data_IF_179763631440
#
_entry.id   IF_179763631440
#
_cell.length_a   1.000
_cell.length_b   1.000
_cell.length_c   1.000
_cell.angle_alpha   90.00
_cell.angle_beta   90.00
_cell.angle_gamma   90.00
#
_symmetry.space_group_name_H-M   'P 1'
#
loop_
_entity.id
_entity.type
_entity.pdbx_description
1 polymer ?
#
# COMPACT_ATOMS: atom_id res chain seq x y z
N UNK A 1 -0.61 4.07 -12.93
CA UNK A 1 -0.10 4.67 -11.60
C UNK A 1 -0.85 3.99 -10.61
N UNK A 2 -1.34 4.55 -9.95
CA UNK A 2 -2.33 4.49 -8.44
C UNK A 2 -3.48 3.47 -8.67
N UNK A 3 -4.01 2.51 -9.95
CA UNK A 3 -4.99 1.95 -10.00
C UNK A 3 -4.26 0.95 -10.43
N UNK A 4 -3.36 0.43 -10.37
CA UNK A 4 -2.69 -0.57 -10.81
C UNK A 4 -3.61 -1.57 -12.04
N UNK A 5 -4.02 -0.57 -12.93
CA UNK A 5 -4.94 -0.62 -14.07
C UNK A 5 -4.58 -1.42 -15.56
N UNK A 6 -4.70 -2.40 -15.91
CA UNK A 6 -4.16 -2.67 -17.50
C UNK A 6 -4.41 -1.95 -18.34
N UNK A 7 -5.94 -1.30 -18.42
CA UNK A 7 -6.23 0.00 -19.58
C UNK A 7 -6.04 1.42 -19.08
N UNK A 8 -5.15 1.56 -18.23
CA UNK A 8 -5.11 3.04 -17.29
C UNK A 8 -5.05 4.08 -18.62
N UNK A 9 -4.29 4.03 -20.01
CA UNK A 9 -4.22 5.08 -20.54
C UNK A 9 -5.65 5.11 -21.48
N UNK A 10 -6.01 4.19 -21.91
CA UNK A 10 -7.22 3.89 -22.54
C UNK A 10 -8.53 4.56 -21.71
N UNK A 11 -8.60 4.62 -20.42
CA UNK A 11 -9.63 4.74 -19.54
C UNK A 11 -9.23 6.12 -19.47
N UNK A 12 -7.78 6.69 -19.58
CA UNK A 12 -8.02 7.71 -19.29
C UNK A 12 -8.09 8.84 -20.14
N UNK A 13 -7.85 8.21 -21.46
CA UNK A 13 -8.36 9.31 -22.65
C UNK A 13 -9.60 9.05 -22.82
N UNK A 14 -10.52 8.05 -22.27
CA UNK A 14 -11.93 8.16 -22.49
C UNK A 14 -12.47 9.07 -21.49
N UNK A 15 -11.80 8.97 -20.30
CA UNK A 15 -12.61 10.00 -19.26
C UNK A 15 -12.47 11.69 -19.79
N UNK A 16 -11.74 12.27 -20.35
CA UNK A 16 -10.97 12.94 -21.25
C UNK A 16 -11.82 13.36 -22.51
N UNK A 17 -12.33 12.31 -23.37
CA UNK A 17 -12.97 12.66 -24.48
C UNK A 17 -14.23 12.85 -24.09
N UNK A 18 -14.98 12.04 -22.65
CA UNK A 18 -16.01 12.13 -22.38
C UNK A 18 -16.91 13.70 -21.22
N UNK A 19 -15.80 14.60 -21.15
CA UNK A 19 -16.15 15.81 -20.22
C UNK A 19 -16.97 16.67 -20.90
N UNK A 20 -17.85 17.34 -19.94
CA UNK A 20 -17.59 17.01 -18.79
C UNK A 20 -18.62 16.09 -17.77
N UNK A 21 -18.00 15.43 -17.01
CA UNK A 21 -18.30 14.06 -16.75
C UNK A 21 -19.69 14.84 -15.78
N UNK A 22 -20.54 14.18 -15.42
CA UNK A 22 -21.89 14.70 -14.82
C UNK A 22 -21.88 14.00 -13.04
N UNK A 23 -21.53 13.26 -12.81
CA UNK A 23 -21.78 12.30 -11.75
C UNK A 23 -21.00 11.17 -11.74
N UNK A 24 -20.73 10.37 -11.03
CA UNK A 24 -19.79 9.11 -10.73
C UNK A 24 -20.67 7.77 -11.36
N UNK A 25 -21.77 7.83 -11.68
CA UNK A 25 -22.20 7.10 -12.69
C UNK A 25 -21.71 7.01 -13.62
N UNK A 26 -22.53 8.24 -14.30
CA UNK A 26 -21.41 8.73 -15.70
C UNK A 26 -19.79 8.34 -15.75
N UNK A 27 -18.73 8.66 -14.78
CA UNK A 27 -17.78 8.01 -14.80
C UNK A 27 -17.28 6.67 -14.88
N UNK A 28 -18.33 6.15 -14.21
CA UNK A 28 -18.20 4.44 -13.50
C UNK A 28 -18.47 3.44 -15.48
N UNK A 29 -19.36 4.23 -16.15
CA UNK A 29 -19.93 4.14 -17.56
C UNK A 29 -18.95 3.92 -18.60
N UNK A 30 -18.46 5.77 -18.59
CA UNK A 30 -17.46 5.62 -19.15
C UNK A 30 -16.23 4.94 -19.13
N UNK A 31 -15.59 4.49 -18.00
CA UNK A 31 -14.49 3.22 -17.32
C UNK A 31 -15.06 2.04 -17.65
N UNK A 32 -15.95 1.62 -17.73
CA UNK A 32 -16.89 0.50 -18.15
C UNK A 32 -16.77 0.18 -19.14
N UNK A 33 -16.96 1.09 -20.63
CA UNK A 33 -16.81 1.07 -21.93
C UNK A 33 -15.73 1.35 -22.05
N UNK A 34 -14.66 1.94 -21.65
CA UNK A 34 -12.93 1.74 -22.18
C UNK A 34 -12.43 0.48 -22.12
N UNK A 35 -13.47 -0.63 -21.46
CA UNK A 35 -12.54 -1.41 -20.70
C UNK A 35 -13.08 -2.80 -21.90
N UNK A 36 -12.32 -4.27 -22.40
CA UNK A 36 -13.03 -4.56 -23.51
C UNK A 36 -13.47 -5.65 -22.63
N UNK A 37 -14.67 -5.69 -23.55
CA UNK A 37 -15.95 -6.61 -22.55
C UNK A 37 -15.27 -8.04 -22.21
N UNK A 38 -14.43 -8.80 -22.62
CA UNK A 38 -13.56 -9.85 -22.16
C UNK A 38 -13.04 -9.97 -21.20
N UNK A 39 -12.53 -8.64 -20.62
CA UNK A 39 -12.27 -8.66 -19.60
C UNK A 39 -12.78 -8.12 -18.19
N UNK A 40 -14.28 -7.47 -18.88
CA UNK A 40 -14.93 -7.21 -17.69
C UNK A 40 -16.05 -8.47 -17.21
N UNK A 41 -15.75 -9.72 -17.50
CA UNK A 41 -16.28 -10.53 -16.99
C UNK A 41 -15.75 -11.67 -15.73
N UNK A 42 -14.02 -11.03 -15.28
CA UNK A 42 -13.63 -11.55 -14.34
C UNK A 42 -13.65 -10.00 -13.75
N UNK A 43 -13.62 -10.67 -11.77
CA UNK A 43 -13.30 -9.68 -10.67
C UNK A 43 -14.50 -8.55 -10.74
N UNK A 44 -14.64 -7.87 -9.31
CA UNK A 44 -15.48 -6.60 -9.19
C UNK A 44 -15.71 -5.76 -9.94
N UNK A 45 -15.78 -4.89 -9.17
CA UNK A 45 -17.03 -3.76 -10.75
C UNK A 45 -15.88 -3.00 -10.97
N UNK A 46 -15.68 -3.00 -12.90
CA UNK A 46 -14.52 -2.65 -13.46
C UNK A 46 -14.07 -0.99 -13.12
N UNK A 47 -14.88 -0.14 -12.73
CA UNK A 47 -13.96 1.10 -12.17
C UNK A 47 -13.61 1.17 -11.00
N UNK A 48 -13.62 -0.13 -9.94
CA UNK A 48 -13.33 0.44 -8.74
C UNK A 48 -11.83 0.55 -8.64
N UNK A 49 -11.21 -0.03 -9.42
CA UNK A 49 -9.46 0.52 -9.52
C UNK A 49 -8.82 1.94 -10.00
N UNK A 50 -9.88 2.60 -10.86
CA UNK A 50 -10.12 3.64 -11.07
C UNK A 50 -10.59 4.94 -10.02
N UNK A 51 -11.69 4.36 -9.26
CA UNK A 51 -11.92 5.47 -8.39
C UNK A 51 -10.62 5.55 -6.96
N UNK A 52 -10.63 4.07 -7.07
CA UNK A 52 -9.35 4.41 -5.61
C UNK A 52 -8.32 4.92 -6.09
N UNK A 53 -7.94 5.01 -7.88
CA UNK A 53 -6.41 6.02 -7.87
C UNK A 53 -7.48 7.26 -8.14
N UNK A 54 -8.29 7.95 -8.32
CA UNK A 54 -8.25 9.06 -8.13
C UNK A 54 -8.97 8.92 -6.54
N UNK A 55 -9.25 8.58 -5.81
CA UNK A 55 -9.39 8.98 -4.68
C UNK A 55 -7.92 9.23 -4.04
N UNK A 56 -6.77 8.56 -4.14
CA UNK A 56 -5.75 7.96 -3.46
C UNK A 56 -5.00 9.40 -3.96
N UNK A 57 -5.12 9.86 -5.38
CA UNK A 57 -4.16 10.90 -5.72
C UNK A 57 -4.79 12.56 -5.29
N UNK A 58 -6.98 12.47 -5.60
CA UNK A 58 -7.04 13.93 -4.39
C UNK A 58 -7.18 13.81 -3.32
N UNK A 59 -6.75 12.98 -2.47
CA UNK A 59 -6.51 12.90 -1.01
C UNK A 59 -5.38 12.98 -0.86
N UNK A 60 -4.06 12.39 -1.48
CA UNK A 60 -2.66 12.24 -1.49
C UNK A 60 -2.85 11.26 -0.59
N UNK A 61 -3.15 10.10 -0.45
CA UNK A 61 -3.43 9.13 0.53
C UNK A 61 -1.97 8.54 0.27
N UNK A 62 -1.43 8.24 -0.54
CA UNK A 62 0.50 7.47 -0.22
C UNK A 62 1.16 9.05 0.83
N UNK A 63 1.07 10.15 0.02
CA UNK A 63 1.92 10.93 0.59
C UNK A 63 1.64 11.25 2.33
N UNK A 64 0.55 11.17 2.61
CA UNK A 64 0.13 11.15 3.97
C UNK A 64 0.42 9.96 4.70
N UNK A 65 0.68 8.52 3.98
CA UNK A 65 0.76 7.40 4.42
C UNK A 65 2.51 7.90 4.71
N UNK A 66 3.20 8.17 3.62
CA UNK A 66 4.45 8.35 4.33
C UNK A 66 5.24 9.19 5.17
N UNK A 67 4.18 10.44 5.53
CA UNK A 67 4.70 11.29 6.56
C UNK A 67 4.47 10.43 7.30
N UNK A 68 3.36 10.20 7.93
CA UNK A 68 2.61 9.42 8.95
C UNK A 68 3.91 8.10 9.59
N UNK A 69 4.13 7.14 8.67
CA UNK A 69 5.05 6.42 9.08
C UNK A 69 6.76 6.52 9.46
N UNK A 70 6.91 8.19 8.98
CA UNK A 70 8.21 8.54 8.97
C UNK A 70 7.69 9.34 10.58
N UNK A 71 6.70 10.13 10.74
CA UNK A 71 6.23 10.65 12.08
C UNK A 71 6.23 9.79 13.10
N UNK A 72 5.56 8.27 12.99
CA UNK A 72 5.55 6.79 13.64
C UNK A 72 7.08 7.09 14.20
N UNK A 73 8.00 6.61 13.42
CA UNK A 73 9.29 6.55 13.66
C UNK A 73 10.04 6.84 14.41
N UNK A 74 9.85 8.51 14.25
CA UNK A 74 10.10 9.29 14.61
C UNK A 74 10.19 9.25 16.45
N UNK A 75 8.27 9.29 16.78
CA UNK A 75 8.26 9.73 17.87
C UNK A 75 8.18 8.03 18.83
N UNK A 76 8.62 6.46 18.22
CA UNK A 76 9.03 5.57 18.86
C UNK A 76 9.60 5.23 19.57
N UNK A 77 9.03 5.51 21.23
CA UNK A 77 10.43 5.00 22.23
C UNK A 77 11.03 3.96 22.05
N UNK A 78 12.05 3.67 22.70
CA UNK A 78 13.36 2.36 22.62
C UNK A 78 12.31 1.20 23.18
N UNK A 79 12.05 -0.39 22.41
CA UNK A 79 11.09 -0.82 22.44
C UNK A 79 9.93 -0.84 22.41
N UNK A 80 9.45 0.17 21.81
CA UNK A 80 8.10 0.86 21.63
C UNK A 80 8.02 -0.15 20.27
N UNK A 81 6.53 -0.36 20.06
CA UNK A 81 6.06 -1.20 18.76
C UNK A 81 4.69 -0.58 17.72
N UNK A 82 5.28 -0.63 16.89
CA UNK A 82 4.48 0.48 15.78
C UNK A 82 3.22 -1.06 14.79
N UNK A 83 2.75 -0.70 14.69
CA UNK A 83 1.50 -1.66 14.42
C UNK A 83 0.79 -0.74 12.99
N UNK A 84 1.09 -1.46 11.67
CA UNK A 84 0.00 -0.93 10.92
C UNK A 84 -0.26 -1.53 10.08
N UNK A 85 -1.84 -1.26 9.62
CA UNK A 85 -3.08 -2.14 9.02
C UNK A 85 -3.29 -1.18 7.39
N UNK A 86 -2.93 -2.02 6.62
CA UNK A 86 -2.96 -1.79 5.06
C UNK A 86 -4.23 -2.61 4.39
N UNK A 87 -5.16 -1.79 3.44
CA UNK A 87 -6.47 -1.76 2.68
C UNK A 87 -5.94 -2.20 1.45
N UNK A 88 -4.94 -1.98 0.64
CA UNK A 88 -4.64 -1.88 -0.84
C UNK A 88 -3.14 -2.42 -0.54
N UNK A 89 -2.68 -3.01 -1.88
CA UNK A 89 -1.61 -3.02 -2.31
C UNK A 89 -0.26 -2.32 -2.35
N UNK A 90 -0.61 -0.91 -2.56
CA UNK A 90 -0.19 0.16 -2.36
C UNK A 90 0.48 1.05 -1.49
N UNK A 91 -0.84 0.47 -0.21
CA UNK A 91 -0.38 1.11 1.11
C UNK A 91 1.08 -0.17 1.78
N UNK A 92 0.28 -1.54 1.49
CA UNK A 92 1.25 -2.44 2.13
C UNK A 92 2.62 -2.65 1.25
N UNK A 93 2.75 -2.24 0.37
CA UNK A 93 4.06 -2.08 -0.51
C UNK A 93 4.67 -1.15 0.23
N UNK A 94 4.53 0.10 0.74
CA UNK A 94 4.77 1.40 1.33
C UNK A 94 5.28 0.66 2.86
N UNK A 95 4.22 0.30 3.19
CA UNK A 95 4.73 0.48 4.77
C UNK A 95 5.63 -0.85 4.66
N UNK A 96 5.84 -2.08 3.97
CA UNK A 96 6.67 -3.40 3.77
C UNK A 96 7.76 -2.54 3.49
N UNK A 97 7.92 -1.44 2.80
CA UNK A 97 9.11 -0.88 1.82
C UNK A 97 9.99 -0.16 3.40
N UNK A 98 9.07 1.00 3.87
CA UNK A 98 9.56 1.37 5.08
C UNK A 98 9.66 0.83 6.11
N UNK A 99 9.58 -0.27 6.72
CA UNK A 99 9.81 -1.29 7.63
C UNK A 99 11.00 -2.16 7.14
N UNK A 100 11.27 -2.29 6.46
CA UNK A 100 12.27 -3.16 5.72
C UNK A 100 13.78 -2.42 5.56
N UNK A 101 13.52 -1.07 4.98
CA UNK A 101 14.53 0.06 5.27
C UNK A 101 15.08 0.45 6.56
N UNK A 102 13.97 0.01 7.45
CA UNK A 102 14.25 0.80 9.06
C UNK A 102 15.22 -0.91 9.60
N UNK A 103 14.84 -2.12 9.19
CA UNK A 103 15.19 -2.66 9.30
C UNK A 103 16.57 -3.23 9.26
N UNK A 104 17.09 -2.87 7.97
CA UNK A 104 17.67 -3.18 7.38
C UNK A 104 19.05 -1.54 7.48
N UNK A 105 18.73 -0.76 8.22
CA UNK A 105 19.44 0.45 7.86
C UNK A 105 19.35 1.03 6.67
N UNK A 106 19.07 0.57 5.72
CA UNK A 106 18.95 0.74 4.27
C UNK A 106 20.36 0.35 3.51
N UNK A 107 20.76 -1.02 4.56
CA UNK A 107 21.92 -1.39 3.65
C UNK A 107 21.76 -1.87 2.30
N UNK A 108 22.36 -1.93 1.52
CA UNK A 108 22.29 -2.37 0.21
C UNK A 108 23.48 -3.34 -0.47
N UNK A 109 24.35 -3.62 0.80
CA UNK A 109 25.35 -4.58 0.29
C UNK A 109 24.92 -6.00 -0.04
N UNK A 110 25.36 -7.13 -0.75
CA UNK A 110 25.45 -8.29 -0.95
C UNK A 110 25.16 -8.97 0.36
N UNK A 111 23.67 -9.85 0.27
CA UNK A 111 23.43 -10.66 1.58
C UNK A 111 24.90 -11.50 2.00
N UNK A 112 25.53 -12.02 0.71
CA UNK A 112 26.44 -13.07 1.00
C UNK A 112 27.84 -12.54 1.57
N UNK A 113 28.02 -11.10 1.54
CA UNK A 113 29.53 -10.23 2.19
C UNK A 113 28.86 -9.51 3.33
N UNK A 114 30.11 -9.55 4.37
CA UNK A 114 29.66 -8.87 5.68
C UNK A 114 29.32 -7.24 5.05
N UNK A 115 28.70 -6.75 5.84
CA UNK A 115 28.00 -5.23 5.32
C UNK A 115 29.33 -4.14 5.62
N UNK A 116 29.61 -3.58 4.94
CA UNK A 116 30.92 -2.17 5.07
C UNK A 116 29.96 -1.14 4.97
N UNK A 117 28.50 -0.84 5.04
CA UNK A 117 28.41 0.25 4.73
C UNK A 117 27.70 1.28 5.77
N UNK A 118 28.05 0.49 6.99
CA UNK A 118 27.67 1.28 8.22
C UNK A 118 26.38 1.51 8.65
N UNK A 119 25.57 0.45 7.70
CA UNK A 119 23.84 0.82 7.82
C UNK A 119 23.81 0.38 9.22
N UNK A 120 22.67 1.22 9.83
CA UNK A 120 22.36 1.29 11.38
C UNK A 120 20.80 0.54 11.36
N UNK A 121 20.63 -0.62 11.97
CA UNK A 121 19.11 -0.72 11.88
C UNK A 121 18.58 -0.38 13.38
N UNK A 122 17.11 0.35 13.23
CA UNK A 122 16.59 1.12 13.86
C UNK A 122 15.28 0.18 14.46
N UNK A 123 14.75 -0.83 13.95
CA UNK A 123 13.90 -1.69 14.11
C UNK A 123 14.09 -3.03 13.96
N UNK A 124 13.08 -3.99 14.70
CA UNK A 124 12.96 -5.39 14.30
C UNK A 124 11.47 -5.86 13.86
N UNK A 125 11.49 -6.13 12.65
CA UNK A 125 10.23 -6.67 12.25
C UNK A 125 9.70 -7.70 13.65
N UNK A 126 8.28 -7.74 13.67
CA UNK A 126 7.67 -9.02 14.83
C UNK A 126 7.22 -10.36 14.09
N UNK A 127 7.23 -10.09 12.64
CA UNK A 127 7.48 -10.79 11.87
C UNK A 127 7.94 -10.94 10.29
N UNK A 128 8.29 -11.86 9.76
CA UNK A 128 8.89 -11.49 8.17
C UNK A 128 7.32 -11.88 7.69
N UNK A 129 6.76 -10.87 6.57
CA UNK A 129 5.37 -10.88 6.07
C UNK A 129 4.14 -10.34 7.01
N UNK A 130 3.08 -10.33 6.07
CA UNK A 130 2.07 -9.66 6.77
C UNK A 130 1.36 -10.74 7.55
N UNK A 131 0.51 -10.59 8.58
CA UNK A 131 -0.65 -11.40 9.17
C UNK A 131 -1.99 -10.53 7.99
N UNK A 132 -2.63 -11.74 8.15
CA UNK A 132 -3.77 -11.40 7.54
C UNK A 132 -4.94 -11.77 8.27
N UNK A 133 -6.78 -11.91 7.38
CA UNK A 133 -7.36 -12.19 8.46
C UNK A 133 -7.47 -14.06 7.89
N UNK A 134 -7.92 -14.72 8.94
CA UNK A 134 -8.41 -16.03 8.71
C UNK A 134 -9.92 -16.08 8.37
N UNK A 135 -10.71 -17.10 7.85
CA UNK A 135 -11.57 -16.92 6.71
C UNK A 135 -12.55 -17.25 7.60
N UNK A 136 -12.67 -17.09 9.08
CA UNK A 136 -13.44 -17.34 10.03
C UNK A 136 -13.96 -15.16 10.07
N UNK A 137 -13.22 -14.71 9.89
CA UNK A 137 -12.80 -13.34 10.40
C UNK A 137 -13.46 -12.70 8.63
N UNK A 138 -12.79 -13.33 7.71
CA UNK A 138 -13.41 -12.84 6.46
C UNK A 138 -14.81 -13.54 5.59
N UNK A 139 -15.13 -14.40 6.37
CA UNK A 139 -16.71 -14.66 6.65
C UNK A 139 -17.38 -13.67 7.18
N UNK A 140 -16.99 -12.93 8.53
CA UNK A 140 -17.89 -12.16 9.37
C UNK A 140 -17.83 -10.79 8.60
N UNK A 141 -16.48 -10.05 8.13
CA UNK A 141 -16.48 -9.05 7.54
C UNK A 141 -15.25 -9.17 6.16
N UNK A 142 -16.27 -8.87 5.36
CA UNK A 142 -15.43 -9.66 3.65
C UNK A 142 -14.34 -8.51 3.73
N UNK A 143 -14.62 -6.85 4.18
CA UNK A 143 -13.09 -6.20 3.83
C UNK A 143 -12.12 -6.83 4.36
N UNK A 144 -11.92 -8.01 5.57
CA UNK A 144 -10.96 -8.43 6.05
C UNK A 144 -9.95 -8.79 5.47
N UNK A 145 -10.69 -9.68 3.99
CA UNK A 145 -9.95 -10.15 3.31
C UNK A 145 -8.62 -9.21 2.06
N UNK A 146 -8.68 -8.15 1.80
CA UNK A 146 -7.76 -7.12 1.81
C UNK A 146 -6.72 -6.61 2.91
N UNK A 147 -6.79 -6.75 4.11
CA UNK A 147 -6.03 -6.80 5.27
C UNK A 147 -4.65 -7.11 5.13
N UNK A 148 -3.83 -6.23 5.40
CA UNK A 148 -2.56 -6.53 5.41
C UNK A 148 -1.90 -6.23 7.09
N UNK A 149 -1.69 -6.66 7.95
CA UNK A 149 -0.84 -6.37 9.03
C UNK A 149 0.22 -6.20 9.51
N UNK A 150 1.52 -5.61 9.46
CA UNK A 150 2.83 -5.48 9.56
C UNK A 150 3.07 -4.98 11.15
N UNK A 151 4.07 -5.21 11.58
CA UNK A 151 4.21 -4.80 13.02
C UNK A 151 6.04 -4.66 13.24
N UNK A 152 6.58 -3.67 13.47
CA UNK A 152 7.83 -3.62 14.50
C UNK A 152 8.23 -3.22 15.68
N UNK A 153 8.92 -3.52 16.49
CA UNK A 153 9.64 -3.29 17.20
C UNK A 153 10.56 -2.30 17.29
N UNK A 154 10.95 -0.99 18.03
CA UNK A 154 12.18 0.21 18.00
C UNK A 154 12.92 -1.11 18.88
N UNK A 155 14.24 -1.06 18.28
CA UNK A 155 15.81 -1.31 19.01
C UNK A 155 15.98 -0.50 19.83
N UNK A 156 16.21 -1.24 21.17
CA UNK A 156 16.87 -0.61 22.05
C UNK A 156 18.61 -0.24 21.71
N UNK A 157 19.01 1.02 21.96
CA UNK A 157 20.34 1.17 21.75
C UNK A 157 21.44 0.10 22.86
N UNK A 158 22.22 -0.26 22.31
CA UNK A 158 23.27 -1.14 22.98
C UNK A 158 23.60 -0.02 23.71
N UNK A 159 23.93 0.23 25.21
CA UNK A 159 24.18 0.98 25.82
C UNK A 159 25.79 0.88 25.56
N UNK A 160 26.48 2.29 25.37
CA UNK A 160 27.72 2.67 25.27
C UNK A 160 28.43 2.38 25.97
#
# INVERSE_FOLDING_TARGET
>A
TYGEERFARRIARAIVDARPIRDTGHLAEVVRSAIPAATRRHGGHPAKRTFQAIRIEVNRELDQLAEALDGAMAVLAPGGRMVVMSYHSLEDRMVKQTLRDAETGGCTCPPALPCVCGAEPTVRLLKRGAWKADEAEVALNRRAESVRVRAAERLIPESA
#
